data_IF_736289220763
#
_entry.id   IF_736289220763
#
_cell.length_a   1.000
_cell.length_b   1.000
_cell.length_c   1.000
_cell.angle_alpha   90.00
_cell.angle_beta   90.00
_cell.angle_gamma   90.00
#
_symmetry.space_group_name_H-M   'P 1'
#
loop_
_entity.id
_entity.type
_entity.pdbx_description
1 polymer ?
#
# COMPACT_ATOMS: atom_id res chain seq x y z
N UNK A 1 -4.52 -21.22 -21.79
CA UNK A 1 -3.21 -20.63 -21.70
C UNK A 1 -2.65 -19.62 -21.81
N UNK A 2 -3.28 -18.77 -22.22
CA UNK A 2 -2.98 -17.75 -22.67
C UNK A 2 -3.46 -16.62 -20.89
N UNK A 3 -4.55 -16.58 -20.61
CA UNK A 3 -4.78 -15.93 -19.83
C UNK A 3 -4.35 -16.96 -18.29
N UNK A 4 -3.79 -17.95 -18.18
CA UNK A 4 -3.28 -18.48 -17.15
C UNK A 4 -1.66 -17.53 -17.08
N UNK A 5 -1.29 -17.65 -18.00
CA UNK A 5 0.03 -16.51 -17.96
C UNK A 5 -0.37 -14.99 -17.72
N UNK A 6 -1.44 -14.43 -18.40
CA UNK A 6 -1.42 -13.13 -17.81
C UNK A 6 -1.60 -12.57 -16.72
N UNK A 7 -2.10 -13.76 -15.58
CA UNK A 7 -2.90 -13.65 -14.66
C UNK A 7 -1.76 -14.26 -13.53
N UNK A 8 -0.59 -14.78 -14.04
CA UNK A 8 1.17 -15.06 -13.72
C UNK A 8 1.49 -13.57 -13.39
N UNK A 9 1.10 -12.69 -14.73
CA UNK A 9 1.95 -11.61 -15.30
C UNK A 9 1.73 -10.64 -14.41
N UNK A 10 0.36 -10.08 -13.80
CA UNK A 10 -0.16 -9.63 -12.94
C UNK A 10 0.41 -9.65 -11.41
N UNK A 11 0.14 -10.73 -11.22
CA UNK A 11 0.79 -11.40 -9.65
C UNK A 11 2.30 -10.78 -9.41
N UNK A 12 2.95 -11.28 -10.45
CA UNK A 12 4.39 -10.42 -10.96
C UNK A 12 4.54 -9.40 -10.37
N UNK A 13 3.98 -8.44 -11.17
CA UNK A 13 4.37 -6.94 -11.00
C UNK A 13 3.49 -6.24 -9.92
N UNK A 14 2.83 -7.06 -8.59
CA UNK A 14 2.47 -7.48 -7.67
C UNK A 14 3.42 -7.10 -6.63
N UNK A 15 3.89 -8.29 -7.54
CA UNK A 15 4.48 -8.82 -5.99
C UNK A 15 6.34 -7.69 -6.33
N UNK A 16 6.85 -7.38 -7.14
CA UNK A 16 7.80 -6.64 -7.67
C UNK A 16 7.58 -4.90 -7.27
N UNK A 17 6.15 -4.05 -7.71
CA UNK A 17 6.06 -3.60 -6.91
C UNK A 17 5.95 -2.78 -5.66
N UNK A 18 5.71 -4.13 -4.43
CA UNK A 18 5.49 -4.01 -3.32
C UNK A 18 7.18 -4.53 -2.55
N UNK A 19 8.04 -5.05 -3.56
CA UNK A 19 9.54 -4.68 -3.45
C UNK A 19 10.27 -3.69 -3.69
N UNK A 20 9.57 -3.27 -4.78
CA UNK A 20 10.59 -1.64 -5.12
C UNK A 20 10.13 -0.62 -4.70
N UNK A 21 8.63 -0.80 -4.11
CA UNK A 21 7.86 0.36 -3.82
C UNK A 21 8.71 0.46 -1.86
N UNK A 22 7.60 -0.83 -1.40
CA UNK A 22 7.48 -0.76 0.07
C UNK A 22 8.92 -1.63 0.41
N UNK A 23 9.46 -1.89 0.24
CA UNK A 23 10.81 -2.66 0.50
C UNK A 23 12.35 -1.89 0.10
N UNK A 24 12.01 -1.63 -1.14
CA UNK A 24 13.55 -0.85 -0.97
C UNK A 24 13.41 0.83 -1.26
N UNK A 25 11.88 1.31 -1.95
CA UNK A 25 12.05 2.69 -1.44
C UNK A 25 11.67 2.83 -0.23
N UNK A 26 10.32 2.51 0.02
CA UNK A 26 10.19 3.23 1.99
C UNK A 26 10.97 2.50 3.26
N UNK A 27 11.12 1.24 2.64
CA UNK A 27 12.35 0.41 4.25
C UNK A 27 13.49 0.65 3.81
N UNK A 28 14.06 0.92 2.44
CA UNK A 28 15.35 0.87 2.72
C UNK A 28 16.00 1.80 2.44
N UNK A 29 14.86 2.61 1.98
CA UNK A 29 15.42 4.46 1.66
C UNK A 29 14.91 5.73 2.26
N UNK A 30 13.90 5.53 2.22
CA UNK A 30 12.63 6.66 3.19
C UNK A 30 12.97 6.55 4.76
N UNK A 31 12.89 5.33 4.94
CA UNK A 31 12.93 5.37 6.95
C UNK A 31 14.42 5.66 6.97
N UNK A 32 15.74 6.20 6.51
CA UNK A 32 16.74 6.25 6.52
C UNK A 32 16.50 8.18 6.72
N UNK A 33 15.91 8.76 5.76
CA UNK A 33 15.86 10.05 5.80
C UNK A 33 14.55 10.32 6.76
N UNK A 34 14.99 9.90 8.26
CA UNK A 34 13.78 10.82 9.22
C UNK A 34 14.28 12.14 9.97
N UNK A 35 13.75 12.26 10.81
CA UNK A 35 13.99 13.29 11.30
C UNK A 35 13.55 13.44 12.97
N UNK A 36 14.74 12.95 13.91
CA UNK A 36 14.41 12.24 15.22
C UNK A 36 13.26 11.29 15.33
N UNK A 37 13.22 10.37 14.43
CA UNK A 37 12.47 9.16 14.33
C UNK A 37 11.00 9.34 13.63
N UNK A 38 10.70 10.92 13.19
CA UNK A 38 9.04 10.98 12.73
C UNK A 38 9.66 10.89 11.34
N UNK A 39 8.53 10.54 10.51
CA UNK A 39 9.00 10.44 8.98
C UNK A 39 7.66 11.07 8.40
N UNK A 40 7.49 10.91 6.61
CA UNK A 40 6.48 11.77 6.07
C UNK A 40 7.39 12.74 5.57
N UNK A 41 6.30 13.88 4.96
CA UNK A 41 6.92 14.38 3.79
C UNK A 41 7.55 15.76 4.85
N UNK A 42 6.77 16.00 5.58
CA UNK A 42 6.73 16.63 6.57
C UNK A 42 8.11 16.93 7.40
N UNK A 43 8.60 15.70 7.48
CA UNK A 43 9.96 15.44 8.78
C UNK A 43 11.35 15.39 7.35
N UNK A 44 10.82 15.37 6.15
CA UNK A 44 11.87 15.24 4.92
C UNK A 44 11.93 17.18 4.65
N UNK A 45 11.01 17.86 4.81
CA UNK A 45 11.26 18.93 4.41
C UNK A 45 12.33 19.44 6.03
N UNK A 46 11.64 19.03 7.26
CA UNK A 46 12.65 19.60 8.62
C UNK A 46 14.05 19.06 8.30
N UNK A 47 14.28 18.38 7.80
CA UNK A 47 15.41 17.72 7.55
C UNK A 47 16.34 18.13 6.82
N UNK A 48 15.89 18.53 5.21
CA UNK A 48 16.55 19.70 4.74
C UNK A 48 16.46 21.03 5.37
N UNK A 49 15.91 21.73 6.04
CA UNK A 49 15.77 22.63 6.40
C UNK A 49 17.22 23.02 7.61
N UNK A 50 17.27 21.94 8.44
CA UNK A 50 17.90 22.10 9.74
C UNK A 50 19.52 20.98 9.35
N UNK A 51 19.21 19.89 8.77
CA UNK A 51 20.15 19.04 9.14
C UNK A 51 21.21 18.92 7.53
N UNK A 52 20.63 19.91 6.65
CA UNK A 52 21.57 19.96 5.72
C UNK A 52 23.55 20.33 5.62
N UNK A 53 24.02 20.08 4.92
CA UNK A 53 25.55 19.87 5.18
C UNK A 53 25.91 21.14 4.71
N UNK A 54 24.98 21.90 3.92
CA UNK A 54 25.06 23.26 3.08
C UNK A 54 24.16 24.27 2.99
N UNK A 55 24.05 24.99 3.49
CA UNK A 55 23.12 26.55 3.69
C UNK A 55 21.93 26.44 2.17
N UNK A 56 20.82 25.87 2.79
CA UNK A 56 19.88 25.65 1.38
C UNK A 56 19.57 27.03 0.54
N UNK A 57 19.99 27.41 -0.24
CA UNK A 57 19.39 28.49 -1.04
C UNK A 57 18.04 28.86 -0.95
N UNK A 58 17.75 30.29 -0.81
CA UNK A 58 16.17 30.40 -0.76
C UNK A 58 15.20 29.88 -1.75
N UNK A 59 16.08 29.87 -3.13
CA UNK A 59 14.81 29.51 -4.20
C UNK A 59 14.41 27.71 -3.88
N UNK A 60 15.98 27.28 -3.32
CA UNK A 60 15.30 25.74 -3.43
C UNK A 60 14.51 25.52 -2.00
N UNK A 61 14.40 26.43 -0.78
CA UNK A 61 14.03 26.16 0.15
C UNK A 61 12.53 26.46 -0.70
N UNK A 62 11.95 27.31 -1.31
CA UNK A 62 10.40 27.98 -1.29
C UNK A 62 10.24 26.61 -2.74
N UNK A 63 11.32 26.05 -3.15
CA UNK A 63 10.67 25.09 -4.20
C UNK A 63 9.98 23.47 -3.26
N UNK A 64 11.29 23.40 -2.25
CA UNK A 64 10.67 22.05 -1.53
C UNK A 64 9.71 22.70 -0.21
N UNK A 65 9.47 23.60 -0.08
CA UNK A 65 8.14 23.81 0.82
C UNK A 65 6.74 23.25 -0.29
N UNK A 66 7.31 24.71 -1.47
CA UNK A 66 5.96 24.14 -1.70
C UNK A 66 5.57 22.33 -2.64
N UNK A 67 6.16 21.97 -2.70
CA UNK A 67 6.61 20.21 -3.46
C UNK A 67 6.14 19.78 -1.69
N UNK A 68 6.38 20.25 -0.83
CA UNK A 68 5.94 19.74 0.58
C UNK A 68 4.59 20.04 0.99
N UNK A 69 3.77 20.84 0.44
CA UNK A 69 2.72 21.50 1.12
C UNK A 69 1.76 20.65 0.16
N UNK A 70 2.30 20.84 -1.63
CA UNK A 70 1.30 19.97 -2.31
C UNK A 70 1.37 18.41 -2.18
N UNK A 71 2.71 17.79 -1.48
CA UNK A 71 2.25 16.75 -1.19
C UNK A 71 1.45 16.33 0.23
N UNK A 72 1.41 17.17 1.10
CA UNK A 72 0.23 17.05 2.20
C UNK A 72 -0.99 17.44 1.64
N UNK A 73 -1.24 18.19 0.67
CA UNK A 73 -2.79 18.12 0.13
C UNK A 73 -3.25 16.87 -0.61
N UNK A 74 -1.86 16.04 -1.15
CA UNK A 74 -2.25 15.07 -1.84
C UNK A 74 -2.52 13.85 -0.61
N UNK A 75 -1.71 14.07 0.21
CA UNK A 75 -2.12 13.10 1.20
C UNK A 75 -3.18 13.48 1.75
N UNK A 76 -3.93 14.66 2.17
CA UNK A 76 -5.30 14.71 2.97
C UNK A 76 -6.42 14.34 2.22
N UNK A 77 -6.19 14.82 0.42
CA UNK A 77 -7.00 13.60 -0.57
C UNK A 77 -7.13 12.07 -0.31
N UNK A 78 -5.77 11.48 -0.74
CA UNK A 78 -5.70 10.30 0.03
C UNK A 78 -6.47 9.72 1.36
N UNK A 79 -6.04 10.33 2.31
CA UNK A 79 -7.02 10.23 3.88
C UNK A 79 -8.48 10.37 3.80
N UNK A 80 -9.23 11.40 3.14
CA UNK A 80 -10.10 11.13 2.64
C UNK A 80 -11.30 10.19 1.98
N UNK A 81 -10.76 9.79 0.74
CA UNK A 81 -10.76 9.22 -0.51
C UNK A 81 -10.76 7.36 0.14
N UNK A 82 -10.19 7.24 1.09
CA UNK A 82 -9.67 5.26 1.23
C UNK A 82 -10.39 5.10 1.78
N UNK A 83 -10.75 5.68 3.43
CA UNK A 83 -12.01 5.25 4.40
C UNK A 83 -13.53 4.83 3.75
N UNK A 84 -13.97 6.38 2.98
CA UNK A 84 -14.79 5.98 1.92
C UNK A 84 -14.87 4.81 1.24
N UNK A 85 -14.09 4.54 0.16
CA UNK A 85 -13.76 3.52 -0.49
C UNK A 85 -13.91 2.00 0.21
N UNK A 86 -13.39 2.20 1.56
CA UNK A 86 -13.16 1.14 2.06
C UNK A 86 -14.81 0.30 2.54
N UNK A 87 -15.27 1.61 2.98
CA UNK A 87 -16.62 0.85 3.29
C UNK A 87 -17.65 0.87 2.30
N UNK A 88 -17.35 1.22 1.46
CA UNK A 88 -18.25 0.75 0.04
C UNK A 88 -17.93 -0.59 -0.70
N UNK A 89 -16.78 -1.14 -0.49
CA UNK A 89 -16.54 -2.13 -0.97
C UNK A 89 -16.66 -3.36 0.13
N UNK A 90 -16.66 -2.87 1.20
CA UNK A 90 -17.04 -3.85 2.49
C UNK A 90 -18.71 -3.69 2.90
N UNK A 91 -19.32 -2.89 1.97
CA UNK A 91 -20.85 -3.03 2.14
C UNK A 91 -21.38 -3.39 0.81
N UNK A 92 -20.67 -3.48 -0.58
CA UNK A 92 -20.79 -4.40 -1.58
C UNK A 92 -20.65 -5.48 -1.48
N UNK A 93 -19.27 -5.84 -0.39
CA UNK A 93 -19.04 -7.61 -0.13
C UNK A 93 -20.02 -8.36 0.31
N UNK A 94 -20.72 -7.73 1.86
CA UNK A 94 -21.62 -8.15 2.40
C UNK A 94 -23.18 -8.46 1.84
N UNK A 95 -23.34 -7.38 0.13
CA UNK A 95 -24.87 -7.48 0.04
C UNK A 95 -24.49 -8.51 -1.08
N UNK A 96 -24.40 -9.52 -0.56
CA UNK A 96 -24.62 -11.00 -1.45
C UNK A 96 -26.24 -11.41 -1.42
N UNK A 97 -27.14 -10.48 -0.46
CA UNK A 97 -28.31 -10.63 -0.70
C UNK A 97 -29.30 -9.09 -0.61
N UNK A 98 -30.19 -9.10 -1.60
CA UNK A 98 -31.38 -7.95 -2.02
C UNK A 98 -31.13 -6.64 -1.13
N UNK A 99 -30.46 -6.33 -0.12
CA UNK A 99 -30.84 -5.48 0.65
C UNK A 99 -29.54 -4.13 0.66
N UNK A 100 -30.05 -3.72 -0.24
CA UNK A 100 -29.45 -2.38 -0.26
C UNK A 100 -30.09 -1.14 0.40
N UNK A 101 -29.01 -1.33 1.89
CA UNK A 101 -29.91 -0.37 3.01
C UNK A 101 -28.93 0.66 2.94
N UNK A 102 -29.60 2.10 3.52
CA UNK A 102 -28.43 3.05 3.60
C UNK A 102 -27.66 3.11 4.54
N UNK A 103 -26.94 1.62 5.32
CA UNK A 103 -26.06 1.12 6.37
C UNK A 103 -24.90 1.67 6.10
N UNK A 104 -24.26 1.75 4.89
CA UNK A 104 -22.74 2.05 4.88
C UNK A 104 -22.49 3.77 5.22
N UNK A 105 -23.36 4.59 4.98
CA UNK A 105 -23.44 6.04 5.55
C UNK A 105 -23.45 6.28 7.14
N UNK A 106 -23.82 5.19 7.71
CA UNK A 106 -24.28 5.25 9.25
C UNK A 106 -22.51 4.46 9.72
N UNK A 107 -22.32 3.35 9.52
CA UNK A 107 -21.11 2.66 9.38
C UNK A 107 -19.93 3.76 9.22
N UNK A 108 -19.71 4.61 8.43
CA UNK A 108 -18.78 5.50 8.55
C UNK A 108 -18.93 6.70 9.61
N UNK A 109 -20.11 6.99 10.01
CA UNK A 109 -20.82 7.92 10.55
C UNK A 109 -20.30 7.16 12.60
N UNK A 110 -20.51 6.07 12.52
CA UNK A 110 -20.38 5.47 14.24
C UNK A 110 -18.54 5.04 13.62
N UNK A 111 -17.71 4.97 12.82
CA UNK A 111 -16.50 4.56 12.77
C UNK A 111 -15.76 5.91 13.30
N UNK A 112 -16.48 7.14 12.46
CA UNK A 112 -15.50 8.48 13.29
C UNK A 112 -16.07 8.93 14.50
N UNK A 113 -17.04 8.31 15.25
CA UNK A 113 -17.55 8.81 16.19
C UNK A 113 -16.94 8.23 17.33
N UNK A 114 -16.34 7.29 17.09
CA UNK A 114 -15.68 6.39 18.10
C UNK A 114 -14.16 5.94 18.24
N UNK A 115 -13.21 7.19 18.06
CA UNK A 115 -11.66 7.16 18.11
C UNK A 115 -11.23 6.47 19.40
N UNK A 116 -11.60 6.70 20.55
CA UNK A 116 -10.46 5.63 21.79
C UNK A 116 -10.61 4.18 21.73
N UNK A 117 -11.14 3.58 20.95
CA UNK A 117 -11.62 2.04 20.89
C UNK A 117 -10.96 1.24 19.63
N UNK A 118 -11.06 1.84 18.35
CA UNK A 118 -10.99 1.62 17.23
C UNK A 118 -9.45 1.05 16.53
N UNK A 119 -8.70 2.08 17.12
CA UNK A 119 -7.40 1.85 17.21
C UNK A 119 -6.81 0.30 17.56
N UNK A 120 -7.03 0.08 18.74
CA UNK A 120 -6.65 -0.77 19.52
C UNK A 120 -6.91 -2.17 18.77
N UNK A 121 -8.34 -2.15 18.19
CA UNK A 121 -9.04 -3.20 17.74
C UNK A 121 -8.81 -3.80 16.55
N UNK A 122 -8.36 -2.83 15.75
CA UNK A 122 -8.22 -3.24 14.00
C UNK A 122 -6.57 -3.82 14.11
N UNK A 123 -5.64 -3.70 15.40
CA UNK A 123 -4.38 -4.71 14.55
C UNK A 123 -4.65 -6.03 14.85
N UNK A 124 -5.20 -6.55 15.84
CA UNK A 124 -5.80 -7.91 16.06
C UNK A 124 -6.60 -8.59 15.18
N UNK A 125 -7.36 -8.01 14.35
CA UNK A 125 -8.25 -7.72 13.19
C UNK A 125 -7.53 -7.78 12.19
N UNK A 126 -7.05 -7.09 11.80
CA UNK A 126 -5.96 -7.60 10.52
C UNK A 126 -5.02 -8.49 10.55
N UNK A 127 -4.57 -8.58 11.58
CA UNK A 127 -3.60 -10.06 11.51
C UNK A 127 -4.60 -11.20 11.79
N UNK A 128 -5.57 -11.31 12.20
CA UNK A 128 -6.13 -12.43 11.88
C UNK A 128 -6.82 -12.39 10.55
N UNK A 129 -7.21 -11.13 9.82
CA UNK A 129 -7.47 -11.16 8.29
C UNK A 129 -6.40 -11.55 7.74
N UNK A 130 -5.24 -11.50 7.77
CA UNK A 130 -4.10 -11.91 6.67
C UNK A 130 -3.96 -13.38 6.75
N UNK A 131 -3.50 -13.59 8.56
CA UNK A 131 -3.70 -15.21 8.52
C UNK A 131 -4.46 -15.89 7.82
N UNK A 132 -6.13 -15.58 7.92
CA UNK A 132 -7.04 -16.14 7.34
C UNK A 132 -6.63 -16.56 5.88
N UNK A 133 -6.67 -14.92 5.30
CA UNK A 133 -6.22 -15.13 3.81
C UNK A 133 -4.84 -15.64 2.81
N UNK A 134 -3.57 -15.62 3.91
CA UNK A 134 -2.36 -16.72 3.63
C UNK A 134 -2.60 -18.15 3.77
N UNK A 135 -3.59 -18.56 4.88
CA UNK A 135 -4.29 -20.11 5.00
C UNK A 135 -4.75 -20.26 4.46
N UNK A 136 -5.72 -19.78 3.78
CA UNK A 136 -6.38 -20.21 2.22
C UNK A 136 -5.58 -20.34 0.86
N UNK A 137 -4.66 -19.20 1.12
CA UNK A 137 -4.06 -19.50 -0.13
C UNK A 137 -3.19 -20.49 -0.39
N UNK A 138 -1.99 -20.71 0.95
CA UNK A 138 -1.54 -21.94 1.15
C UNK A 138 -2.03 -23.16 0.76
N UNK A 139 -3.30 -23.22 1.18
CA UNK A 139 -4.38 -24.49 1.39
C UNK A 139 -4.68 -24.72 0.04
N UNK A 140 -5.11 -23.22 -1.09
CA UNK A 140 -5.50 -24.03 -2.27
C UNK A 140 -4.39 -23.91 -3.52
N UNK A 141 -3.24 -23.82 -2.83
CA UNK A 141 -2.25 -24.34 -3.51
C UNK A 141 -1.46 -25.58 -3.19
N UNK A 142 -1.92 -26.31 -2.27
CA UNK A 142 -1.65 -27.11 -1.63
C UNK A 142 -2.49 -28.13 -2.33
N UNK A 143 -3.82 -28.40 -2.33
CA UNK A 143 -4.64 -28.82 -3.21
C UNK A 143 -4.66 -29.32 -4.52
N UNK A 144 -4.48 -27.86 -5.24
CA UNK A 144 -4.32 -27.78 -6.56
C UNK A 144 -2.84 -28.11 -7.43
N UNK A 145 -1.88 -28.19 -6.16
CA UNK A 145 -0.18 -28.87 -6.40
C UNK A 145 0.19 -27.70 -7.46
N UNK A 146 -0.26 -26.09 -7.07
CA UNK A 146 -0.01 -25.06 -8.07
C UNK A 146 1.73 -23.83 -7.54
N UNK A 147 2.19 -24.72 -6.88
CA UNK A 147 3.01 -23.79 -5.94
C UNK A 147 4.40 -23.33 -6.86
N UNK A 148 4.30 -24.01 -7.77
CA UNK A 148 5.33 -23.27 -9.47
C UNK A 148 4.58 -21.53 -9.68
N UNK A 149 2.77 -21.56 -8.74
CA UNK A 149 2.67 -20.03 -9.25
C UNK A 149 3.32 -18.80 -8.76
N UNK A 150 3.95 -19.56 -7.03
CA UNK A 150 4.68 -18.42 -6.44
C UNK A 150 6.30 -18.40 -7.01
N UNK A 151 6.93 -19.05 -7.38
CA UNK A 151 8.38 -19.22 -8.25
C UNK A 151 7.46 -18.08 -9.30
N UNK A 152 6.75 -18.11 -10.48
CA UNK A 152 6.57 -17.61 -11.35
C UNK A 152 6.20 -15.90 -11.26
N UNK A 153 5.29 -15.51 -9.75
CA UNK A 153 5.20 -14.43 -9.57
C UNK A 153 6.80 -13.64 -9.30
N UNK A 154 7.78 -14.08 -8.29
CA UNK A 154 8.60 -13.87 -8.20
C UNK A 154 9.61 -13.91 -9.18
N UNK A 155 9.48 -14.27 -10.12
CA UNK A 155 10.17 -14.22 -11.70
C UNK A 155 9.81 -12.75 -12.13
N UNK A 156 11.30 -11.96 -12.74
CA UNK A 156 11.18 -10.88 -13.09
C UNK A 156 10.50 -10.93 -14.63
N UNK A 157 10.56 -12.22 -15.49
CA UNK A 157 10.57 -12.42 -16.45
C UNK A 157 8.94 -12.07 -16.71
N UNK A 158 7.89 -12.28 -15.94
CA UNK A 158 6.87 -11.86 -15.84
C UNK A 158 6.52 -10.57 -16.09
N UNK A 159 7.20 -9.99 -15.29
CA UNK A 159 7.30 -8.19 -15.73
C UNK A 159 7.09 -7.95 -16.82
N UNK A 160 8.32 -8.69 -17.62
CA UNK A 160 8.38 -7.56 -18.83
C UNK A 160 7.20 -8.45 -19.71
N UNK A 161 7.02 -9.94 -19.26
CA UNK A 161 5.83 -10.43 -20.08
C UNK A 161 4.54 -9.74 -20.14
N UNK A 162 4.49 -8.96 -19.09
CA UNK A 162 3.12 -8.13 -18.49
C UNK A 162 2.95 -7.07 -19.60
N UNK A 163 4.40 -6.69 -19.72
CA UNK A 163 4.42 -5.00 -20.55
C UNK A 163 4.47 -5.75 -22.06
N UNK A 164 4.82 -6.38 -22.34
CA UNK A 164 5.29 -6.70 -23.99
C UNK A 164 4.74 -7.95 -24.70
N UNK A 165 4.42 -8.85 -23.83
CA UNK A 165 3.78 -10.13 -24.54
C UNK A 165 2.06 -10.79 -24.02
N UNK A 166 1.64 -9.63 -22.77
CA UNK A 166 0.41 -9.99 -22.68
C UNK A 166 -1.22 -9.77 -23.49
N UNK A 167 -1.84 -10.57 -22.97
CA UNK A 167 -2.95 -10.25 -23.89
C UNK A 167 -3.39 -9.14 -24.08
N UNK A 168 -3.21 -8.39 -22.94
CA UNK A 168 -3.34 -6.47 -22.92
C UNK A 168 -2.07 -5.90 -23.40
N UNK A 169 -0.93 -6.29 -23.82
CA UNK A 169 0.00 -5.30 -24.11
C UNK A 169 -0.52 -3.68 -24.49
N UNK A 170 0.30 -2.82 -24.21
CA UNK A 170 0.54 -1.57 -24.50
C UNK A 170 -0.68 -0.48 -23.91
N UNK A 171 -1.77 -0.25 -24.36
CA UNK A 171 -2.79 0.81 -23.51
C UNK A 171 -3.34 -0.11 -22.14
N UNK A 172 -4.02 -1.66 -22.43
CA UNK A 172 -4.51 -2.32 -21.99
C UNK A 172 -3.14 -2.80 -20.43
N UNK A 173 -2.37 -2.92 -20.42
CA UNK A 173 -1.14 -2.92 -19.59
C UNK A 173 -1.28 -2.14 -18.65
N UNK A 174 -1.41 -0.65 -19.21
CA UNK A 174 -1.22 0.45 -18.27
C UNK A 174 -2.34 0.68 -17.99
N UNK A 175 -4.08 0.10 -18.55
CA UNK A 175 -4.80 0.43 -17.59
C UNK A 175 -4.74 -0.44 -16.28
N UNK A 176 -4.70 -1.71 -16.45
CA UNK A 176 -4.10 -2.97 -15.37
C UNK A 176 -3.51 -2.60 -14.44
N UNK A 177 -2.07 -1.87 -15.03
CA UNK A 177 -1.11 -1.13 -14.25
C UNK A 177 -1.59 -0.30 -12.98
N UNK A 178 -2.72 0.78 -13.37
CA UNK A 178 -3.74 1.12 -12.11
C UNK A 178 -4.04 0.17 -10.99
N UNK A 179 -4.50 -1.24 -11.24
CA UNK A 179 -4.89 -1.63 -11.05
C UNK A 179 -3.95 -2.41 -9.52
N UNK A 180 -2.72 -2.81 -9.97
CA UNK A 180 -1.50 -2.88 -9.25
C UNK A 180 -0.95 -1.89 -8.61
N UNK A 181 -1.19 -0.27 -8.76
CA UNK A 181 -0.55 0.73 -8.13
C UNK A 181 -2.05 0.71 -6.99
N UNK A 182 -2.79 0.38 -7.25
CA UNK A 182 -3.43 -0.04 -6.20
C UNK A 182 -3.40 -0.71 -4.53
N UNK A 183 -2.91 -1.74 -5.42
CA UNK A 183 -2.14 -2.99 -4.43
C UNK A 183 -0.87 -2.32 -3.28
N UNK A 184 -0.20 -1.18 -3.96
CA UNK A 184 0.82 -0.55 -3.10
C UNK A 184 0.60 0.55 -2.50
N UNK A 185 -0.74 1.57 -3.35
CA UNK A 185 -1.66 2.57 -2.28
C UNK A 185 -1.81 2.56 -0.49
N UNK A 186 -1.20 2.74 0.07
CA UNK A 186 -0.76 3.23 1.56
C UNK A 186 0.83 2.65 2.10
N UNK A 187 1.49 2.61 1.48
CA UNK A 187 3.35 2.75 1.78
C UNK A 187 3.55 4.14 1.67
N UNK A 188 2.78 4.93 2.04
CA UNK A 188 3.01 6.45 2.11
C UNK A 188 2.50 6.35 3.88
N UNK A 189 1.76 5.53 4.51
CA UNK A 189 1.15 5.63 5.75
C UNK A 189 2.41 5.05 6.49
N UNK A 190 2.78 3.73 5.61
CA UNK A 190 4.29 3.55 6.85
C UNK A 190 5.33 4.21 6.84
N UNK A 191 5.42 5.60 5.98
CA UNK A 191 6.56 6.50 6.27
C UNK A 191 5.97 7.28 7.05
N UNK A 192 4.50 7.95 7.06
CA UNK A 192 4.21 8.71 8.01
C UNK A 192 4.25 8.05 9.70
N UNK A 193 3.49 6.93 9.67
CA UNK A 193 3.56 6.57 11.20
C UNK A 193 4.43 6.51 11.78
N UNK A 194 6.22 6.26 11.37
CA UNK A 194 7.09 6.20 11.80
C UNK A 194 7.29 6.91 13.44
N UNK A 195 6.78 8.12 13.46
CA UNK A 195 6.97 8.80 14.74
C UNK A 195 5.87 7.95 15.62
N UNK A 196 5.02 7.50 15.64
CA UNK A 196 4.65 6.62 16.31
C UNK A 196 4.78 5.23 16.92
N UNK A 197 5.26 4.41 15.98
CA UNK A 197 5.65 3.00 16.27
C UNK A 197 6.79 2.90 15.87
N UNK A 198 7.65 3.65 15.80
CA UNK A 198 9.18 3.64 15.07
C UNK A 198 9.05 2.72 14.14
N UNK A 199 11.08 2.15 13.76
CA UNK A 199 10.90 1.94 12.26
C UNK A 199 10.81 0.14 13.11
N UNK A 200 11.38 -0.29 13.73
CA UNK A 200 11.27 -1.89 13.95
C UNK A 200 10.17 -2.57 14.13
N UNK A 201 9.30 -2.31 14.77
CA UNK A 201 8.09 -2.65 14.88
C UNK A 201 7.41 -2.82 13.11
N UNK A 202 7.11 -1.71 12.23
CA UNK A 202 7.00 -1.74 11.32
C UNK A 202 7.52 -2.89 10.14
N UNK A 203 9.02 -2.97 10.57
CA UNK A 203 9.77 -3.84 9.73
C UNK A 203 9.47 -5.29 9.99
N UNK A 204 9.05 -5.41 10.86
CA UNK A 204 8.48 -7.09 11.74
C UNK A 204 7.18 -7.22 11.29
N UNK A 205 6.23 -6.09 11.31
CA UNK A 205 4.81 -5.98 10.92
C UNK A 205 5.06 -6.63 9.10
N UNK A 206 5.86 -6.35 8.60
CA UNK A 206 5.93 -5.76 7.06
C UNK A 206 6.48 -7.34 6.93
N UNK A 207 7.80 -8.19 6.90
CA UNK A 207 8.35 -8.73 6.75
C UNK A 207 8.19 -10.37 7.29
N UNK A 208 7.15 -10.43 8.53
CA UNK A 208 6.71 -11.35 9.59
C UNK A 208 5.53 -11.47 9.18
N UNK A 209 4.11 -10.75 8.73
CA UNK A 209 2.91 -11.36 8.44
C UNK A 209 2.74 -10.43 6.92
N UNK A 210 3.13 -9.64 6.86
CA UNK A 210 2.12 -8.72 4.96
C UNK A 210 3.38 -9.92 4.07
N UNK A 211 4.17 -9.91 3.64
CA UNK A 211 5.05 -10.15 2.89
C UNK A 211 5.31 -11.54 2.66
#
# INVERSE_FOLDING_TARGET
PAVAEDIKSVLSVIVWALIFIVCIKYVGVAFRFDYHGEGGIFSLLLKIVHESIHPVGKKTLILCTVLATTGAAMMCGDGLITPALSVLSAVEGLATDKLFSPSGVQVVKDLFLGPSKVGIANGPITMVWFILIGGVGIYNLTIHDQWMVLVDAINPYYVYYFWVKSSFAGYGAFQRFGDVVLAVTGAEALFADMGHFGRGPIMLSWFGLVI
#
